data_IF_306276150238
#
_entry.id   IF_306276150238
#
_cell.length_a   1.000
_cell.length_b   1.000
_cell.length_c   1.000
_cell.angle_alpha   90.00
_cell.angle_beta   90.00
_cell.angle_gamma   90.00
#
_symmetry.space_group_name_H-M   'P 1'
#
loop_
_entity.id
_entity.type
_entity.pdbx_description
1 polymer ?
#
# COMPACT_ATOMS: atom_id res chain seq x y z
N UNK A 1 -39.63 11.16 -0.11
CA UNK A 1 -39.39 11.23 1.61
C UNK A 1 -38.93 12.13 2.32
N UNK A 2 -38.96 13.27 1.34
CA UNK A 2 -38.54 14.58 2.21
C UNK A 2 -39.57 14.89 3.45
N UNK A 3 -41.03 14.56 3.23
CA UNK A 3 -42.11 14.77 4.30
C UNK A 3 -41.66 14.13 5.39
N UNK A 4 -40.96 13.00 5.89
CA UNK A 4 -40.88 12.40 7.14
C UNK A 4 -39.97 12.89 7.91
N UNK A 5 -38.89 13.96 7.25
CA UNK A 5 -37.80 14.48 8.24
C UNK A 5 -38.33 15.90 8.24
N UNK A 6 -39.11 16.36 7.65
CA UNK A 6 -40.30 17.55 7.98
C UNK A 6 -40.94 17.59 8.82
N UNK A 7 -41.99 16.90 8.96
CA UNK A 7 -42.53 16.14 10.42
C UNK A 7 -41.97 15.62 11.06
N UNK A 8 -40.90 15.42 11.25
CA UNK A 8 -40.08 15.44 12.66
C UNK A 8 -39.57 16.93 13.26
N UNK A 9 -39.26 17.24 12.42
CA UNK A 9 -38.54 18.95 12.95
C UNK A 9 -39.54 19.82 12.96
N UNK A 10 -40.52 19.57 12.62
CA UNK A 10 -41.92 20.51 13.10
C UNK A 10 -42.56 19.55 14.53
N UNK A 11 -42.68 18.73 14.43
CA UNK A 11 -42.96 17.93 15.92
C UNK A 11 -42.17 18.50 16.82
N UNK A 12 -40.86 18.33 16.76
CA UNK A 12 -40.23 19.18 17.85
C UNK A 12 -39.99 20.35 18.25
N UNK A 13 -39.69 21.20 17.03
CA UNK A 13 -40.05 22.91 16.86
C UNK A 13 -41.19 23.06 17.53
N UNK A 14 -42.24 22.33 16.99
CA UNK A 14 -43.63 23.05 17.49
C UNK A 14 -44.12 22.31 18.85
N UNK A 15 -43.56 20.96 19.48
CA UNK A 15 -43.46 20.82 20.78
C UNK A 15 -42.82 21.38 21.79
N UNK A 16 -41.28 22.27 21.33
CA UNK A 16 -40.58 23.36 21.86
C UNK A 16 -41.64 24.88 22.19
N UNK A 17 -42.25 25.15 20.91
CA UNK A 17 -43.00 25.88 20.45
C UNK A 17 -44.21 26.26 21.46
N UNK A 18 -44.68 25.25 21.10
CA UNK A 18 -46.25 24.55 21.96
C UNK A 18 -45.47 24.50 23.71
N UNK A 19 -44.72 24.34 23.97
CA UNK A 19 -44.52 24.27 25.43
C UNK A 19 -44.02 25.82 26.14
N UNK A 20 -43.05 26.39 25.31
CA UNK A 20 -43.06 27.90 25.38
C UNK A 20 -44.19 29.13 25.39
N UNK A 21 -44.95 28.55 24.58
CA UNK A 21 -46.09 29.24 24.48
C UNK A 21 -47.25 28.80 26.22
N UNK A 22 -47.47 27.38 26.00
CA UNK A 22 -48.22 27.15 27.03
C UNK A 22 -47.53 27.10 28.58
N UNK A 23 -46.38 27.83 28.81
CA UNK A 23 -45.72 28.36 29.91
C UNK A 23 -45.82 29.80 29.65
N UNK A 24 -45.89 30.43 28.77
CA UNK A 24 -46.05 32.13 28.54
C UNK A 24 -47.61 32.09 28.82
N UNK A 25 -48.91 31.70 28.54
CA UNK A 25 -49.87 31.47 28.87
C UNK A 25 -49.97 31.35 29.97
N UNK A 26 -49.42 30.39 30.84
CA UNK A 26 -49.54 29.51 32.21
C UNK A 26 -49.37 30.91 33.06
N UNK A 27 -48.22 31.46 33.26
CA UNK A 27 -47.45 33.00 33.52
C UNK A 27 -48.26 33.86 33.16
N UNK A 28 -49.16 34.35 32.60
CA UNK A 28 -50.03 35.37 31.85
C UNK A 28 -51.64 35.64 32.56
N UNK A 29 -52.01 33.89 32.80
CA UNK A 29 -53.30 33.90 32.74
C UNK A 29 -52.94 33.81 34.55
N UNK A 30 -52.48 33.39 35.56
CA UNK A 30 -52.45 33.19 36.79
C UNK A 30 -51.99 34.57 36.98
N UNK A 31 -52.85 35.20 37.77
CA UNK A 31 -52.36 36.32 38.98
C UNK A 31 -51.90 35.98 40.51
N UNK A 32 -51.42 36.11 41.09
CA UNK A 32 -49.66 36.47 41.50
C UNK A 32 -49.94 35.08 42.02
N UNK A 33 -48.80 34.32 40.75
CA UNK A 33 -48.29 33.14 41.92
C UNK A 33 -47.06 33.17 42.63
N UNK A 34 -47.55 32.76 44.04
CA UNK A 34 -46.36 32.66 45.00
C UNK A 34 -45.16 32.65 44.25
N UNK A 35 -43.69 32.93 44.50
CA UNK A 35 -42.76 33.22 43.63
C UNK A 35 -42.18 31.60 43.82
N UNK A 36 -42.33 31.00 44.45
CA UNK A 36 -41.20 29.49 44.96
C UNK A 36 -42.31 28.65 43.87
N UNK A 37 -43.52 28.52 43.15
CA UNK A 37 -43.69 27.53 42.03
C UNK A 37 -43.56 28.07 41.20
N UNK A 38 -42.87 28.89 40.39
CA UNK A 38 -42.74 29.72 39.44
C UNK A 38 -41.16 29.45 39.13
N UNK A 39 -40.53 29.32 40.23
CA UNK A 39 -38.93 28.40 39.71
C UNK A 39 -39.18 27.47 39.76
N UNK A 40 -40.01 26.33 40.41
CA UNK A 40 -40.07 25.05 40.14
C UNK A 40 -40.47 24.53 38.46
N UNK A 41 -41.81 25.28 38.06
CA UNK A 41 -42.14 25.34 36.49
C UNK A 41 -40.71 25.37 35.71
N UNK A 42 -40.28 26.51 36.36
CA UNK A 42 -38.98 26.81 35.21
C UNK A 42 -37.44 25.67 35.43
N UNK A 43 -37.61 25.28 36.47
CA UNK A 43 -36.48 23.99 36.89
C UNK A 43 -37.00 22.77 36.03
N UNK A 44 -38.33 22.63 36.18
CA UNK A 44 -38.46 21.72 35.42
C UNK A 44 -38.33 21.42 33.99
N UNK A 45 -39.17 22.79 33.50
CA UNK A 45 -38.52 22.98 32.03
C UNK A 45 -37.73 22.79 31.52
N UNK A 46 -36.60 23.30 32.40
CA UNK A 46 -35.53 23.38 31.59
C UNK A 46 -34.78 21.67 32.06
N UNK A 47 -34.87 21.18 32.97
CA UNK A 47 -34.46 19.95 32.94
C UNK A 47 -35.24 19.04 31.63
N UNK A 48 -36.05 19.20 31.58
CA UNK A 48 -36.94 18.28 30.36
C UNK A 48 -36.13 19.28 28.64
N UNK A 49 -36.08 19.92 28.55
CA UNK A 49 -35.26 20.71 27.65
C UNK A 49 -33.45 20.67 27.48
N UNK A 50 -33.37 20.31 28.87
CA UNK A 50 -31.65 19.92 28.85
C UNK A 50 -31.68 18.42 28.43
N UNK A 51 -33.02 17.78 28.77
CA UNK A 51 -32.36 16.27 28.93
C UNK A 51 -33.22 16.07 26.79
N UNK A 52 -33.73 16.92 26.59
CA UNK A 52 -34.26 16.60 25.14
C UNK A 52 -32.50 16.90 23.96
N UNK A 53 -32.02 17.98 24.40
CA UNK A 53 -31.05 18.65 24.07
C UNK A 53 -29.89 17.28 24.09
N UNK A 54 -29.79 17.03 25.57
CA UNK A 54 -28.45 15.48 25.52
C UNK A 54 -29.01 14.18 24.45
N UNK A 55 -29.83 14.20 24.10
CA UNK A 55 -30.54 12.75 23.86
C UNK A 55 -30.51 13.57 22.02
N UNK A 56 -30.58 14.46 21.42
CA UNK A 56 -30.28 15.13 20.62
C UNK A 56 -28.87 15.31 20.05
N UNK A 57 -28.06 15.35 20.90
CA UNK A 57 -26.47 15.75 20.71
C UNK A 57 -25.44 14.26 20.85
N UNK A 58 -25.99 13.27 21.76
CA UNK A 58 -25.33 12.16 22.52
C UNK A 58 -25.84 11.08 21.42
N UNK A 59 -27.40 11.40 20.40
CA UNK A 59 -27.58 9.86 19.82
C UNK A 59 -26.82 10.24 18.23
N UNK A 60 -26.34 11.06 17.76
CA UNK A 60 -25.63 11.31 16.10
C UNK A 60 -23.82 10.87 16.82
N UNK A 61 -23.55 11.56 17.69
CA UNK A 61 -22.33 11.29 18.51
C UNK A 61 -21.77 9.89 18.64
N UNK A 62 -23.28 9.25 19.20
CA UNK A 62 -22.55 7.78 19.42
C UNK A 62 -22.47 6.75 18.23
N UNK A 63 -23.33 7.24 17.24
CA UNK A 63 -23.19 6.70 15.93
C UNK A 63 -21.79 7.06 15.02
N UNK A 64 -20.95 8.23 15.43
CA UNK A 64 -19.77 8.54 14.80
C UNK A 64 -18.54 7.68 15.77
N UNK A 65 -18.96 7.89 16.68
CA UNK A 65 -17.95 6.50 17.56
C UNK A 65 -17.75 5.22 17.31
N UNK A 66 -19.18 4.73 17.51
CA UNK A 66 -19.34 3.46 16.77
C UNK A 66 -18.82 3.05 15.37
N UNK A 67 -18.49 3.98 14.25
CA UNK A 67 -18.15 3.70 12.83
C UNK A 67 -16.71 3.99 12.97
N UNK A 68 -16.50 5.29 14.32
CA UNK A 68 -14.80 5.01 14.01
C UNK A 68 -14.22 3.92 14.43
N UNK A 69 -14.94 2.75 15.75
CA UNK A 69 -14.63 2.06 16.10
C UNK A 69 -14.65 0.58 15.67
N UNK A 70 -15.67 0.67 14.78
CA UNK A 70 -15.96 -0.25 13.79
C UNK A 70 -15.07 -0.44 12.50
N UNK A 71 -14.70 0.48 12.16
CA UNK A 71 -14.17 1.20 10.74
C UNK A 71 -15.27 0.86 9.92
N UNK A 72 -15.98 1.25 9.92
CA UNK A 72 -17.23 0.70 8.71
C UNK A 72 -18.01 2.11 8.54
N UNK A 73 -17.69 2.19 7.00
CA UNK A 73 -17.93 3.85 6.90
C UNK A 73 -19.49 3.92 6.15
N UNK A 74 -20.21 2.30 6.21
CA UNK A 74 -21.63 1.90 5.74
C UNK A 74 -22.68 2.44 6.76
N UNK A 75 -22.13 2.82 8.21
CA UNK A 75 -22.89 3.23 8.90
C UNK A 75 -22.87 4.42 9.74
N UNK A 76 -22.34 5.01 8.30
CA UNK A 76 -22.61 7.08 8.71
C UNK A 76 -23.46 7.32 6.97
N UNK A 77 -23.95 6.20 6.56
CA UNK A 77 -24.69 6.56 5.38
C UNK A 77 -26.42 7.58 5.89
N UNK A 78 -26.86 7.08 6.82
CA UNK A 78 -27.73 7.65 7.39
C UNK A 78 -27.70 9.05 7.78
N UNK A 79 -26.41 8.97 8.43
CA UNK A 79 -25.84 10.43 8.93
C UNK A 79 -25.38 11.74 7.51
N UNK A 80 -24.72 10.75 6.67
CA UNK A 80 -24.25 11.81 5.74
C UNK A 80 -25.28 12.52 5.03
N UNK A 81 -26.73 11.68 4.54
CA UNK A 81 -27.83 12.21 4.07
C UNK A 81 -28.76 13.44 5.09
N UNK A 82 -28.09 14.03 5.94
CA UNK A 82 -28.76 14.50 6.21
C UNK A 82 -28.19 16.11 6.56
N UNK A 83 -29.32 17.40 6.37
CA UNK A 83 -28.24 18.38 6.29
C UNK A 83 -28.54 19.03 7.76
N UNK A 84 -27.50 18.33 8.27
CA UNK A 84 -26.95 19.22 9.45
C UNK A 84 -25.56 18.98 9.32
N UNK A 85 -24.99 19.65 10.29
CA UNK A 85 -23.48 19.69 10.34
C UNK A 85 -22.63 18.42 10.55
N UNK A 86 -23.44 17.61 11.43
CA UNK A 86 -22.74 16.24 12.03
C UNK A 86 -22.96 15.21 10.48
N UNK A 87 -23.39 15.89 9.39
CA UNK A 87 -24.08 15.12 7.50
C UNK A 87 -22.46 15.63 7.01
N UNK A 88 -21.90 16.76 7.31
CA UNK A 88 -20.77 16.85 6.60
C UNK A 88 -19.83 16.10 6.99
N UNK A 89 -19.54 16.74 8.41
CA UNK A 89 -18.81 15.68 9.11
C UNK A 89 -18.81 13.82 8.91
N UNK A 90 -19.76 13.36 9.02
CA UNK A 90 -19.98 12.20 8.14
C UNK A 90 -19.41 11.87 6.92
N UNK A 91 -19.60 12.56 5.98
CA UNK A 91 -19.09 13.09 4.71
C UNK A 91 -17.35 12.88 4.41
N UNK A 92 -17.11 13.82 5.21
CA UNK A 92 -15.58 14.16 5.57
C UNK A 92 -14.91 12.27 6.30
N UNK A 93 -15.52 11.75 7.29
CA UNK A 93 -14.94 10.61 7.61
C UNK A 93 -15.22 9.76 6.95
N UNK A 94 -16.13 9.50 5.83
CA UNK A 94 -16.13 9.03 5.06
C UNK A 94 -15.10 8.68 3.82
N UNK A 95 -14.78 10.06 3.43
CA UNK A 95 -14.27 10.16 2.32
C UNK A 95 -12.83 9.85 2.63
N UNK A 96 -12.06 10.23 4.27
CA UNK A 96 -10.97 9.77 4.87
C UNK A 96 -10.97 8.61 4.89
N UNK A 97 -11.64 7.57 5.39
CA UNK A 97 -11.49 6.27 5.08
C UNK A 97 -11.70 5.47 4.00
N UNK A 98 -11.86 6.12 2.48
CA UNK A 98 -11.90 5.70 1.48
C UNK A 98 -10.67 6.20 0.92
N UNK A 99 -9.97 7.27 1.14
CA UNK A 99 -8.47 7.78 0.91
C UNK A 99 -7.08 6.53 1.78
N UNK A 100 -7.93 6.54 2.78
CA UNK A 100 -7.24 5.33 3.59
C UNK A 100 -7.01 3.87 2.68
N UNK A 101 -8.19 3.58 2.32
CA UNK A 101 -8.16 2.12 1.84
C UNK A 101 -7.44 2.51 0.30
N UNK A 102 -7.42 3.22 -0.16
CA UNK A 102 -7.17 3.56 -1.58
C UNK A 102 -5.65 3.13 -1.06
N UNK A 103 -5.02 4.00 -0.49
CA UNK A 103 -3.84 4.28 -0.36
C UNK A 103 -2.93 2.85 0.18
N UNK A 104 -3.98 1.96 0.95
CA UNK A 104 -3.22 0.58 1.51
C UNK A 104 -3.11 -0.32 0.48
N UNK A 105 -4.17 -0.29 -0.83
CA UNK A 105 -3.98 -1.40 -1.79
C UNK A 105 -3.12 -1.01 -2.74
N UNK A 106 -2.97 0.62 -2.65
CA UNK A 106 -1.71 0.91 -4.01
C UNK A 106 -0.25 0.39 -3.12
N UNK A 107 -0.15 0.63 -1.96
CA UNK A 107 1.32 -0.09 -0.94
C UNK A 107 1.21 -1.41 -1.34
N UNK A 108 0.36 -1.75 -1.10
CA UNK A 108 0.27 -3.70 -1.08
C UNK A 108 0.58 -4.12 -2.53
N UNK A 109 0.12 -3.32 -3.67
CA UNK A 109 0.29 -3.94 -4.87
C UNK A 109 1.65 -3.67 -5.38
N UNK A 110 2.32 -2.16 -4.98
CA UNK A 110 4.10 -2.17 -5.25
C UNK A 110 4.73 -3.38 -3.97
N UNK A 111 4.21 -3.38 -3.39
CA UNK A 111 5.32 -4.14 -2.56
C UNK A 111 4.61 -5.81 -3.03
N UNK A 112 3.89 -6.43 -3.53
CA UNK A 112 4.14 -7.70 -4.18
C UNK A 112 4.79 -7.37 -5.38
N UNK A 113 4.61 -6.53 -6.25
CA UNK A 113 5.54 -6.37 -7.45
C UNK A 113 7.27 -5.93 -7.17
N UNK A 114 7.62 -5.49 -5.87
CA UNK A 114 9.01 -5.32 -5.33
C UNK A 114 9.29 -6.92 -5.15
N UNK A 115 8.28 -7.81 -4.69
CA UNK A 115 8.49 -8.76 -4.16
C UNK A 115 9.27 -10.44 -5.46
N UNK A 116 8.36 -9.76 -5.95
CA UNK A 116 8.04 -10.64 -6.84
C UNK A 116 9.21 -10.29 -8.17
N UNK A 117 9.61 -8.90 -8.48
CA UNK A 117 10.65 -8.46 -8.96
C UNK A 117 12.26 -9.36 -8.09
N UNK A 118 12.27 -8.90 -6.71
CA UNK A 118 13.31 -9.65 -6.06
C UNK A 118 13.02 -11.31 -6.44
N UNK A 119 12.39 -12.24 -6.21
CA UNK A 119 12.44 -13.81 -6.69
C UNK A 119 12.68 -14.19 -7.54
N UNK A 120 12.52 -12.77 -9.07
CA UNK A 120 13.11 -13.26 -10.26
C UNK A 120 14.37 -13.02 -10.13
N UNK A 121 14.93 -11.47 -9.53
CA UNK A 121 16.52 -11.35 -9.59
C UNK A 121 17.58 -12.45 -8.89
N UNK A 122 16.61 -13.25 -7.91
CA UNK A 122 17.12 -14.45 -7.22
C UNK A 122 17.42 -15.63 -8.02
N UNK A 123 16.16 -15.94 -8.47
CA UNK A 123 15.99 -16.93 -9.65
C UNK A 123 17.28 -16.76 -10.36
N UNK A 124 17.62 -16.17 -11.36
CA UNK A 124 18.28 -15.98 -12.41
C UNK A 124 19.68 -15.93 -11.67
N UNK A 125 20.02 -15.07 -10.36
CA UNK A 125 21.20 -15.13 -9.55
C UNK A 125 21.67 -16.53 -9.24
N UNK A 126 20.88 -17.40 -8.83
CA UNK A 126 20.82 -18.89 -8.44
C UNK A 126 20.84 -19.70 -9.59
N UNK A 127 20.31 -19.09 -11.11
CA UNK A 127 20.47 -20.11 -12.17
C UNK A 127 21.69 -20.98 -12.46
N UNK A 128 21.43 -22.44 -12.70
CA UNK A 128 22.24 -23.37 -12.83
C UNK A 128 22.68 -23.26 -14.50
N UNK A 129 22.02 -22.03 -15.25
CA UNK A 129 22.25 -21.81 -16.27
C UNK A 129 23.04 -20.65 -16.38
N UNK A 130 23.89 -20.46 -17.31
CA UNK A 130 24.97 -18.85 -17.99
C UNK A 130 23.71 -17.95 -18.16
N UNK A 131 23.40 -17.00 -17.86
CA UNK A 131 22.43 -15.69 -17.95
C UNK A 131 23.38 -14.68 -18.50
N UNK A 132 22.79 -13.81 -19.27
CA UNK A 132 24.21 -12.60 -20.05
C UNK A 132 22.24 -11.66 -20.29
N UNK A 133 22.37 -10.40 -20.21
CA UNK A 133 21.41 -9.52 -20.45
C UNK A 133 22.44 -8.33 -21.10
N UNK A 134 21.94 -8.43 -22.63
CA UNK A 134 22.57 -7.19 -22.94
C UNK A 134 22.01 -5.94 -23.70
N UNK A 135 21.78 -5.35 -24.08
CA UNK A 135 21.42 -4.11 -24.55
C UNK A 135 21.21 -3.83 -25.78
N UNK A 136 20.39 -2.98 -26.37
CA UNK A 136 20.16 -3.31 -27.80
C UNK A 136 20.93 -3.37 -29.02
N UNK A 137 22.83 -2.23 -28.18
CA UNK A 137 24.35 -2.75 -28.47
C UNK A 137 24.86 -4.07 -28.91
N UNK A 138 24.05 -4.63 -28.03
CA UNK A 138 24.88 -6.00 -27.74
C UNK A 138 26.00 -5.79 -27.00
N UNK A 139 25.74 -4.65 -25.64
CA UNK A 139 26.84 -4.59 -24.56
C UNK A 139 26.12 -5.16 -24.15
N UNK A 140 26.63 -5.90 -22.81
CA UNK A 140 26.28 -6.57 -21.54
C UNK A 140 25.96 -5.65 -20.36
N UNK A 141 24.88 -6.05 -19.68
CA UNK A 141 24.53 -4.72 -18.52
C UNK A 141 24.13 -5.99 -17.55
N UNK A 142 24.25 -6.99 -17.56
CA UNK A 142 24.48 -8.11 -16.53
C UNK A 142 24.50 -9.32 -16.93
N UNK A 143 24.89 -10.01 -16.00
CA UNK A 143 25.91 -11.61 -15.74
C UNK A 143 25.31 -12.10 -14.13
N UNK A 144 25.17 -13.35 -14.16
CA UNK A 144 24.85 -14.26 -13.31
C UNK A 144 26.39 -14.39 -12.85
N UNK A 145 26.19 -15.00 -11.19
CA UNK A 145 27.42 -15.71 -10.93
C UNK A 145 27.69 -16.76 -11.78
N UNK A 146 26.93 -17.71 -12.25
CA UNK A 146 27.44 -18.70 -12.77
C UNK A 146 27.73 -18.19 -14.18
N UNK A 147 28.27 -17.44 -14.87
CA UNK A 147 28.80 -16.78 -15.96
C UNK A 147 30.29 -16.69 -15.33
N UNK A 148 30.19 -16.08 -14.10
CA UNK A 148 31.43 -15.82 -14.01
C UNK A 148 32.68 -16.97 -13.36
N UNK A 149 32.16 -17.89 -12.97
CA UNK A 149 32.28 -19.49 -12.95
C UNK A 149 32.57 -19.93 -14.16
N UNK A 150 31.51 -20.14 -14.56
CA UNK A 150 31.89 -20.51 -15.96
C UNK A 150 32.89 -20.30 -17.16
N UNK A 151 32.62 -19.01 -17.16
CA UNK A 151 33.62 -18.41 -17.93
C UNK A 151 35.17 -18.01 -17.24
N UNK A 152 35.16 -17.92 -16.21
CA UNK A 152 36.05 -17.07 -15.50
C UNK A 152 36.28 -15.81 -15.72
N UNK A 153 35.69 -14.61 -16.30
CA UNK A 153 35.91 -13.22 -16.29
C UNK A 153 35.00 -12.83 -15.36
N UNK A 154 35.27 -12.21 -14.35
CA UNK A 154 34.97 -11.09 -13.43
C UNK A 154 33.43 -10.45 -14.00
N UNK A 155 32.10 -10.11 -12.77
CA UNK A 155 31.66 -9.03 -13.47
C UNK A 155 31.81 -7.73 -13.98
N UNK A 156 32.75 -7.46 -13.27
CA UNK A 156 33.71 -5.83 -13.86
C UNK A 156 34.16 -5.94 -15.20
N UNK A 157 34.46 -7.12 -15.57
CA UNK A 157 35.34 -7.21 -16.89
C UNK A 157 34.52 -7.34 -18.08
N UNK A 158 32.87 -8.47 -17.29
CA UNK A 158 32.32 -8.51 -18.58
C UNK A 158 31.28 -7.58 -18.27
N UNK A 159 30.74 -6.62 -17.46
CA UNK A 159 29.89 -5.53 -17.96
C UNK A 159 30.24 -4.58 -18.59
N UNK A 160 29.61 -3.96 -19.78
CA UNK A 160 30.25 -3.01 -20.30
C UNK A 160 30.76 -3.68 -21.70
N UNK A 161 31.57 -4.94 -21.46
CA UNK A 161 32.28 -5.57 -22.96
C UNK A 161 31.26 -5.99 -23.62
N UNK A 162 31.42 -6.53 -24.89
CA UNK A 162 30.45 -6.94 -26.13
C UNK A 162 30.49 -8.70 -25.84
N UNK A 163 29.48 -9.58 -26.06
CA UNK A 163 29.67 -11.13 -25.74
C UNK A 163 30.69 -11.62 -26.59
N UNK A 164 31.13 -10.76 -27.91
CA UNK A 164 32.29 -11.74 -28.89
C UNK A 164 33.74 -12.17 -27.18
N UNK A 165 33.97 -11.30 -26.67
CA UNK A 165 35.09 -11.55 -25.41
C UNK A 165 34.78 -13.67 -25.45
N UNK A 166 33.71 -13.66 -25.47
CA UNK A 166 33.55 -15.34 -25.42
C UNK A 166 33.70 -16.34 -26.03
N UNK A 167 33.89 -15.82 -27.83
CA UNK A 167 34.64 -16.26 -28.81
C UNK A 167 35.40 -16.93 -28.62
N UNK A 168 35.54 -18.19 -28.66
CA UNK A 168 36.65 -19.58 -28.48
C UNK A 168 36.80 -19.93 -30.47
N UNK A 169 36.47 -18.90 -30.85
CA UNK A 169 37.58 -18.89 -32.75
C UNK A 169 36.73 -19.95 -33.35
N UNK A 170 36.26 -20.70 -33.11
CA UNK A 170 35.67 -22.29 -33.44
C UNK A 170 33.72 -21.55 -34.45
N UNK A 171 33.17 -20.52 -34.00
CA UNK A 171 32.17 -20.54 -34.77
C UNK A 171 32.73 -19.49 -35.78
N UNK A 172 31.58 -19.96 -36.90
CA UNK A 172 31.78 -19.25 -38.41
C UNK A 172 31.62 -17.82 -37.76
N UNK A 173 32.04 -16.82 -39.02
CA UNK A 173 31.44 -15.85 -39.19
C UNK A 173 30.06 -15.39 -40.00
N UNK A 174 29.47 -16.19 -40.76
CA UNK A 174 27.85 -16.75 -40.74
C UNK A 174 27.21 -16.69 -39.94
N UNK A 175 27.31 -17.86 -39.01
CA UNK A 175 26.62 -18.46 -37.94
C UNK A 175 26.57 -16.95 -36.91
N UNK A 176 27.59 -16.21 -36.53
CA UNK A 176 27.38 -14.97 -35.77
C UNK A 176 26.47 -14.01 -36.40
N UNK A 177 26.74 -13.96 -37.86
CA UNK A 177 25.73 -12.93 -38.33
C UNK A 177 24.67 -12.88 -38.04
N UNK A 178 24.18 -14.28 -38.49
CA UNK A 178 22.62 -14.93 -38.43
C UNK A 178 22.08 -14.85 -36.37
N UNK A 179 22.91 -15.16 -35.83
CA UNK A 179 22.67 -14.63 -34.51
C UNK A 179 22.48 -13.29 -34.14
N UNK A 180 22.81 -12.32 -34.39
CA UNK A 180 23.21 -10.87 -34.20
C UNK A 180 22.12 -10.42 -34.70
N UNK A 181 21.62 -10.90 -36.29
CA UNK A 181 20.50 -10.45 -37.21
C UNK A 181 19.21 -10.71 -36.67
N UNK A 182 19.00 -12.33 -35.77
CA UNK A 182 17.49 -12.90 -35.16
C UNK A 182 17.44 -11.68 -34.22
N UNK A 183 18.41 -11.14 -33.27
CA UNK A 183 18.62 -10.91 -31.88
C UNK A 183 17.92 -9.46 -32.15
N UNK A 184 19.12 -8.72 -32.99
CA UNK A 184 18.52 -7.49 -33.39
C UNK A 184 17.14 -7.03 -33.97
N UNK A 185 16.63 -8.35 -34.82
CA UNK A 185 15.42 -7.91 -35.17
C UNK A 185 13.77 -8.27 -34.59
N UNK A 186 14.46 -8.36 -33.20
CA UNK A 186 13.79 -8.93 -32.20
C UNK A 186 13.63 -10.46 -31.77
N UNK A 187 13.88 -11.12 -32.67
CA UNK A 187 13.85 -12.61 -32.66
C UNK A 187 14.12 -13.42 -31.82
N UNK A 188 13.54 -14.45 -31.47
CA UNK A 188 14.29 -15.59 -30.48
C UNK A 188 15.16 -16.56 -31.53
N UNK A 189 16.39 -16.45 -30.89
CA UNK A 189 17.61 -17.30 -31.02
C UNK A 189 17.87 -18.46 -30.50
N UNK A 190 17.92 -19.50 -31.55
CA UNK A 190 18.39 -20.81 -30.77
C UNK A 190 19.50 -21.51 -31.22
N UNK A 191 20.67 -22.18 -30.57
CA UNK A 191 21.53 -22.66 -30.90
C UNK A 191 22.99 -22.95 -30.06
N UNK A 192 23.25 -23.88 -29.94
CA UNK A 192 24.26 -24.40 -29.27
C UNK A 192 25.69 -23.73 -28.85
N UNK A 193 26.10 -23.26 -27.97
CA UNK A 193 27.22 -22.84 -27.59
C UNK A 193 28.48 -23.14 -28.09
N UNK A 194 29.58 -23.01 -28.83
CA UNK A 194 30.51 -23.72 -29.64
C UNK A 194 31.28 -23.13 -28.11
N UNK A 195 31.94 -25.38 -27.70
CA UNK A 195 32.77 -25.45 -26.91
C UNK A 195 33.19 -24.55 -26.31
N UNK A 196 33.48 -23.28 -25.53
CA UNK A 196 34.43 -22.77 -25.17
C UNK A 196 36.13 -23.41 -24.31
N UNK A 197 37.07 -23.41 -25.20
CA UNK A 197 38.03 -24.14 -25.10
C UNK A 197 38.48 -23.74 -23.23
N UNK A 198 38.32 -24.57 -22.06
CA UNK A 198 38.88 -23.67 -21.09
C UNK A 198 40.31 -23.07 -21.24
N UNK A 199 40.62 -21.79 -21.32
CA UNK A 199 41.90 -21.26 -20.79
C UNK A 199 42.53 -22.43 -19.90
N UNK A 200 43.89 -23.13 -20.57
CA UNK A 200 44.60 -23.95 -19.68
C UNK A 200 45.23 -23.11 -17.80
N UNK A 201 44.31 -24.29 -17.03
CA UNK A 201 45.24 -23.92 -15.74
C UNK A 201 46.49 -23.78 -15.90
N UNK A 202 47.05 -22.31 -15.97
CA UNK A 202 48.62 -22.19 -15.60
C UNK A 202 48.37 -22.77 -14.18
N UNK A 203 48.86 -24.14 -14.02
CA UNK A 203 49.27 -24.44 -12.69
C UNK A 203 51.08 -24.23 -12.81
N UNK A 204 51.37 -23.06 -11.85
CA UNK A 204 52.47 -22.55 -11.37
C UNK A 204 53.15 -23.67 -10.53
N UNK A 205 54.37 -24.62 -11.10
CA UNK A 205 55.05 -25.36 -10.21
C UNK A 205 55.95 -24.68 -9.21
N UNK A 206 55.91 -24.04 -8.05
CA UNK A 206 56.90 -23.40 -7.41
C UNK A 206 56.51 -23.66 -6.05
N UNK A 207 56.02 -24.82 -5.15
CA UNK A 207 57.13 -25.04 -4.03
C UNK A 207 57.31 -26.09 -3.27
N UNK A 208 57.76 -26.99 -3.91
CA UNK A 208 58.29 -28.38 -2.75
C UNK A 208 59.85 -28.05 -2.32
N UNK A 209 59.19 -27.77 -0.66
CA UNK A 209 60.42 -27.63 0.77
C UNK A 209 59.34 -26.96 1.72
N UNK A 210 58.95 -27.73 2.79
CA UNK A 210 59.69 -28.53 3.61
C UNK A 210 58.79 -29.13 5.05
N UNK A 211 59.22 -30.61 5.31
CA UNK A 211 58.80 -31.48 6.26
C UNK A 211 59.59 -30.40 7.21
N UNK A 212 58.61 -30.10 8.37
CA UNK A 212 59.03 -30.29 10.08
C UNK A 212 58.04 -29.91 10.75
N UNK A 213 57.60 -31.89 11.27
CA UNK A 213 58.10 -31.95 12.45
C UNK A 213 57.72 -30.54 13.31
N UNK A 214 56.44 -30.81 14.23
CA UNK A 214 56.02 -30.59 15.69
C UNK A 214 55.38 -31.28 16.04
N UNK A 215 55.87 -32.09 17.45
CA UNK A 215 54.50 -33.10 17.89
C UNK A 215 53.79 -32.11 18.93
N UNK A 216 52.81 -32.58 19.64
CA UNK A 216 51.37 -31.84 20.04
C UNK A 216 52.13 -31.90 21.92
N UNK A 217 51.49 -30.83 22.44
CA UNK A 217 51.54 -30.68 24.04
C UNK A 217 50.60 -29.50 24.63
N UNK A 218 49.81 -30.48 25.57
CA UNK A 218 48.79 -29.97 26.18
C UNK A 218 47.34 -29.59 25.76
#
# INVERSE_FOLDING_TARGET
>A
MKALSDMARFRILGILILAIALFTVGVLILEPIEPGRLLLYNLLLLLVLAAALLRWVCGPLDRLVRSLCARDPGLLAPLANQNAEFGQLARLIREFFQQQQQLAAEIQERRQAEQNLRLFSRAIEYSPNTVIITNRAGIIEYVNPKFVETTGYSRAEAIGANPRLLKSGKTTPEHYARLWQTITSGGEWRGAPSPTSSRSRRTSPSARRSRRHCAPAN
#
